data_IF_576261931573
#
_entry.id   IF_576261931573
#
_cell.length_a   1.000
_cell.length_b   1.000
_cell.length_c   1.000
_cell.angle_alpha   90.00
_cell.angle_beta   90.00
_cell.angle_gamma   90.00
#
_symmetry.space_group_name_H-M   'P 1'
#
loop_
_entity.id
_entity.type
_entity.pdbx_description
1 polymer ?
#
# COMPACT_ATOMS: atom_id res chain seq x y z
N UNK A 1 -56.68 58.65 -8.38
CA UNK A 1 -55.58 57.76 -8.55
C UNK A 1 -55.42 57.79 -7.09
N UNK A 2 -56.01 56.32 -6.47
CA UNK A 2 -55.99 55.70 -5.38
C UNK A 2 -54.64 54.82 -5.01
N UNK A 3 -53.64 55.57 -4.27
CA UNK A 3 -52.62 54.61 -3.79
C UNK A 3 -52.70 53.67 -2.22
N UNK A 4 -53.23 52.65 -2.96
CA UNK A 4 -53.20 51.68 -1.95
C UNK A 4 -52.02 51.15 -1.12
N UNK A 5 -51.41 51.62 0.56
CA UNK A 5 -50.91 51.68 1.16
C UNK A 5 -51.10 50.21 1.63
N UNK A 6 -49.88 49.55 0.89
CA UNK A 6 -49.97 47.82 1.66
C UNK A 6 -48.99 47.87 2.98
N UNK A 7 -49.91 47.77 4.05
CA UNK A 7 -49.39 47.73 5.89
C UNK A 7 -49.12 46.77 5.61
N UNK A 8 -47.79 46.86 6.51
CA UNK A 8 -46.46 45.67 6.94
C UNK A 8 -47.18 44.73 8.09
N UNK A 9 -47.15 43.86 8.49
CA UNK A 9 -47.76 42.95 9.62
C UNK A 9 -47.13 42.98 10.78
N UNK A 10 -47.26 43.58 11.64
CA UNK A 10 -45.87 43.50 13.00
C UNK A 10 -45.26 41.97 13.28
N UNK A 11 -44.03 42.40 13.40
CA UNK A 11 -43.30 41.13 13.60
C UNK A 11 -43.54 40.56 14.92
N UNK A 12 -43.90 39.77 15.15
CA UNK A 12 -44.21 38.84 16.39
C UNK A 12 -42.85 38.72 17.37
N UNK A 13 -42.88 39.01 17.91
CA UNK A 13 -41.37 38.50 18.94
C UNK A 13 -42.34 37.46 19.52
N UNK A 14 -41.01 36.65 19.15
CA UNK A 14 -40.70 35.14 19.64
C UNK A 14 -40.69 35.03 21.11
N UNK A 15 -41.57 34.20 21.52
CA UNK A 15 -41.12 33.43 22.95
C UNK A 15 -40.19 33.63 23.66
N UNK A 16 -39.16 34.06 24.82
CA UNK A 16 -38.01 33.26 25.04
C UNK A 16 -37.66 31.85 25.14
N UNK A 17 -39.20 31.39 25.54
CA UNK A 17 -38.52 29.70 24.95
C UNK A 17 -38.73 28.87 23.99
N UNK A 18 -39.25 29.79 22.83
CA UNK A 18 -39.32 29.59 21.45
C UNK A 18 -37.70 29.59 20.85
N UNK A 19 -37.40 30.27 21.38
CA UNK A 19 -36.29 31.18 20.50
C UNK A 19 -35.11 30.32 21.26
N UNK A 20 -34.93 29.64 22.44
CA UNK A 20 -34.07 28.92 23.03
C UNK A 20 -34.42 27.35 22.00
N UNK A 21 -35.46 26.96 21.91
CA UNK A 21 -35.95 25.99 21.47
C UNK A 21 -34.97 25.99 19.76
N UNK A 22 -35.61 27.16 18.95
CA UNK A 22 -34.96 27.60 17.84
C UNK A 22 -32.84 27.45 17.61
N UNK A 23 -32.56 28.10 19.06
CA UNK A 23 -31.04 27.68 18.73
C UNK A 23 -30.86 26.44 18.91
N UNK A 24 -31.57 26.00 19.78
CA UNK A 24 -30.94 24.35 20.08
C UNK A 24 -30.87 23.35 19.05
N UNK A 25 -32.06 23.84 17.78
CA UNK A 25 -32.26 23.24 16.51
C UNK A 25 -31.19 23.35 15.60
N UNK A 26 -31.20 24.95 15.62
CA UNK A 26 -29.85 25.64 14.47
C UNK A 26 -28.37 24.69 15.25
N UNK A 27 -27.92 24.89 16.67
CA UNK A 27 -26.64 24.04 17.08
C UNK A 27 -27.09 22.63 16.64
N UNK A 28 -27.66 22.09 17.02
CA UNK A 28 -27.88 20.77 16.59
C UNK A 28 -27.67 20.43 15.02
N UNK A 29 -28.11 20.79 13.98
CA UNK A 29 -28.05 21.06 12.80
C UNK A 29 -26.75 21.37 12.26
N UNK A 30 -25.47 22.24 13.02
CA UNK A 30 -24.93 22.57 12.76
C UNK A 30 -23.96 21.71 13.15
N UNK A 31 -23.76 20.81 14.07
CA UNK A 31 -23.33 19.65 14.69
C UNK A 31 -23.41 18.62 13.63
N UNK A 32 -24.78 18.43 12.91
CA UNK A 32 -25.14 17.32 12.27
C UNK A 32 -24.31 17.69 11.01
N UNK A 33 -24.52 18.72 10.46
CA UNK A 33 -23.80 18.95 9.15
C UNK A 33 -21.81 18.91 9.08
N UNK A 34 -21.84 19.23 10.34
CA UNK A 34 -20.08 18.89 10.56
C UNK A 34 -20.21 17.53 10.63
N UNK A 35 -20.67 16.96 11.34
CA UNK A 35 -20.78 15.38 11.56
C UNK A 35 -20.86 14.72 10.05
N UNK A 36 -21.62 15.52 8.86
CA UNK A 36 -21.88 14.56 7.86
C UNK A 36 -20.55 14.98 6.91
N UNK A 37 -19.74 16.24 7.21
CA UNK A 37 -18.82 17.08 6.22
C UNK A 37 -18.07 15.92 6.61
N UNK A 38 -17.23 15.50 7.30
CA UNK A 38 -16.49 14.74 8.49
C UNK A 38 -16.91 13.31 8.22
N UNK A 39 -17.48 12.59 8.17
CA UNK A 39 -18.09 11.35 8.03
C UNK A 39 -18.60 11.18 6.30
N UNK A 40 -18.82 11.82 5.66
CA UNK A 40 -19.13 11.45 4.39
C UNK A 40 -18.21 10.83 3.84
N UNK A 41 -18.71 9.48 3.00
CA UNK A 41 -17.92 9.25 1.99
C UNK A 41 -17.48 9.69 0.54
N UNK A 42 -15.99 10.00 0.99
CA UNK A 42 -15.67 10.88 -0.26
C UNK A 42 -14.84 12.19 -0.48
N UNK A 43 -15.36 13.00 0.44
CA UNK A 43 -15.52 14.29 0.90
C UNK A 43 -14.48 14.54 2.38
N UNK A 44 -14.05 13.70 3.32
CA UNK A 44 -13.74 13.93 4.66
C UNK A 44 -12.31 14.18 4.38
N UNK A 45 -11.48 15.21 4.96
CA UNK A 45 -10.53 15.02 5.25
C UNK A 45 -9.79 13.92 5.16
N UNK A 46 -9.57 13.16 6.27
CA UNK A 46 -9.57 11.14 6.44
C UNK A 46 -9.65 10.88 4.73
N UNK A 47 -10.01 11.07 3.90
CA UNK A 47 -10.27 10.32 2.80
C UNK A 47 -8.54 10.90 1.91
N UNK A 48 -8.47 12.14 2.07
CA UNK A 48 -7.16 12.61 1.37
C UNK A 48 -5.94 12.44 2.40
N UNK A 49 -6.23 12.26 3.38
CA UNK A 49 -4.98 11.51 4.36
C UNK A 49 -4.85 10.04 3.75
N UNK A 50 -5.38 9.47 3.89
CA UNK A 50 -5.34 8.11 3.32
C UNK A 50 -4.74 8.09 2.27
N UNK A 51 -5.44 8.32 0.78
CA UNK A 51 -5.26 9.24 -0.41
C UNK A 51 -3.24 9.66 -0.62
N UNK A 52 -3.22 10.64 0.82
CA UNK A 52 -2.04 10.89 0.63
C UNK A 52 -0.72 9.50 0.95
N UNK A 53 -0.94 8.61 2.35
CA UNK A 53 -0.36 7.92 2.48
C UNK A 53 -0.16 6.58 1.36
N UNK A 54 -1.55 6.07 0.94
CA UNK A 54 -1.67 5.47 -0.42
C UNK A 54 -0.67 5.86 -1.44
N UNK A 55 -0.18 7.07 -1.67
CA UNK A 55 0.46 7.75 -2.37
C UNK A 55 1.90 7.26 -2.57
N UNK A 56 2.36 8.01 -1.39
CA UNK A 56 3.55 7.43 -0.53
C UNK A 56 3.97 6.09 -0.95
N UNK A 57 3.03 5.22 -0.30
CA UNK A 57 3.53 4.14 -0.20
C UNK A 57 3.71 3.84 -1.92
N UNK A 58 2.84 3.83 -2.73
CA UNK A 58 2.94 3.54 -4.42
C UNK A 58 4.52 3.62 -4.60
N UNK A 59 4.61 5.46 -4.44
CA UNK A 59 6.13 5.94 -4.65
C UNK A 59 7.17 5.26 -4.49
N UNK A 60 6.98 4.80 -2.96
CA UNK A 60 8.01 3.93 -2.05
C UNK A 60 8.48 2.64 -2.94
N UNK A 61 6.94 2.21 -3.74
CA UNK A 61 6.90 1.10 -4.04
C UNK A 61 8.11 0.52 -5.27
N UNK A 62 7.42 1.93 -6.19
CA UNK A 62 8.28 2.24 -7.77
C UNK A 62 9.54 2.66 -7.46
N UNK A 63 10.05 2.79 -6.18
CA UNK A 63 11.70 3.34 -6.60
C UNK A 63 12.32 2.15 -6.08
N UNK A 64 11.68 1.16 -4.94
CA UNK A 64 12.05 0.29 -5.00
C UNK A 64 11.97 -1.04 -6.17
N UNK A 65 11.00 -0.74 -7.11
CA UNK A 65 10.89 -1.49 -7.82
C UNK A 65 12.02 -1.12 -9.27
N UNK A 66 12.42 -0.05 -9.20
CA UNK A 66 13.51 0.76 -10.02
C UNK A 66 14.52 -0.09 -9.74
N UNK A 67 14.99 0.23 -7.94
CA UNK A 67 16.44 -0.13 -7.89
C UNK A 67 16.33 -1.52 -8.26
N UNK A 68 15.52 -2.13 -7.76
CA UNK A 68 15.78 -3.87 -8.39
C UNK A 68 15.89 -4.49 -9.35
N UNK A 69 15.23 -3.97 -10.51
CA UNK A 69 15.10 -3.97 -11.72
C UNK A 69 16.43 -2.92 -12.33
N UNK A 70 16.79 -2.43 -11.96
CA UNK A 70 18.30 -2.03 -12.60
C UNK A 70 19.30 -3.34 -11.55
N UNK A 71 19.14 -3.94 -10.43
CA UNK A 71 19.96 -4.99 -10.31
C UNK A 71 19.82 -6.16 -10.80
N UNK A 72 18.75 -6.54 -11.41
CA UNK A 72 18.87 -7.39 -12.72
C UNK A 72 18.92 -7.28 -13.61
N UNK A 73 19.21 -6.00 -14.04
CA UNK A 73 19.60 -6.07 -15.66
C UNK A 73 20.62 -6.11 -15.52
N UNK A 74 21.72 -5.49 -14.33
CA UNK A 74 23.08 -6.01 -14.16
C UNK A 74 23.29 -7.08 -14.23
N UNK A 75 22.86 -7.59 -13.35
CA UNK A 75 22.77 -9.37 -13.28
C UNK A 75 22.86 -10.32 -14.57
N UNK A 76 22.10 -9.67 -15.48
CA UNK A 76 21.80 -10.51 -16.78
C UNK A 76 23.06 -9.84 -17.60
N UNK A 77 22.88 -8.95 -17.28
CA UNK A 77 24.22 -8.43 -18.62
C UNK A 77 25.42 -9.38 -18.11
N UNK A 78 25.71 -9.26 -16.83
CA UNK A 78 27.21 -10.07 -15.82
C UNK A 78 26.80 -11.60 -16.66
N UNK A 79 25.61 -11.63 -16.33
CA UNK A 79 25.18 -13.64 -16.70
C UNK A 79 25.66 -13.62 -18.43
N UNK A 80 25.35 -12.67 -19.14
CA UNK A 80 25.54 -12.99 -20.79
C UNK A 80 26.72 -12.58 -20.83
N UNK A 81 27.64 -11.38 -20.50
CA UNK A 81 28.80 -10.94 -20.81
C UNK A 81 30.01 -11.23 -19.79
N UNK A 82 29.73 -11.81 -18.67
CA UNK A 82 31.33 -12.65 -18.40
C UNK A 82 30.87 -13.93 -18.30
N UNK A 83 31.82 -14.60 -18.68
CA UNK A 83 31.57 -15.72 -18.99
C UNK A 83 32.23 -16.66 -17.50
N UNK A 84 33.10 -16.20 -16.40
CA UNK A 84 33.73 -16.26 -15.27
C UNK A 84 32.62 -16.43 -14.33
N UNK A 85 31.88 -15.30 -14.15
CA UNK A 85 30.25 -14.88 -13.34
C UNK A 85 29.46 -16.03 -13.77
N UNK A 86 29.29 -16.25 -15.14
CA UNK A 86 28.34 -17.71 -15.62
C UNK A 86 29.12 -18.83 -14.56
N UNK A 87 30.21 -19.28 -14.90
CA UNK A 87 31.15 -20.35 -14.53
C UNK A 87 30.88 -20.32 -12.70
N UNK A 88 30.91 -19.33 -12.60
CA UNK A 88 31.02 -19.37 -11.16
C UNK A 88 29.46 -19.82 -10.89
N UNK A 89 28.40 -19.18 -11.25
CA UNK A 89 26.77 -19.76 -10.56
C UNK A 89 26.43 -20.82 -11.05
N UNK A 90 27.14 -21.37 -12.25
CA UNK A 90 26.80 -22.61 -12.52
C UNK A 90 27.70 -23.93 -12.03
N UNK A 91 28.44 -23.67 -11.58
CA UNK A 91 29.56 -24.58 -10.62
C UNK A 91 28.73 -24.47 -8.80
N UNK A 92 28.31 -23.05 -8.75
CA UNK A 92 27.80 -22.90 -6.97
C UNK A 92 26.04 -23.33 -7.00
N UNK A 93 25.26 -22.82 -7.98
CA UNK A 93 23.59 -23.12 -7.71
C UNK A 93 23.56 -24.25 -8.39
N UNK A 94 24.08 -24.44 -9.82
CA UNK A 94 24.04 -25.64 -10.04
C UNK A 94 24.53 -27.14 -10.39
N UNK A 95 25.79 -27.15 -9.77
CA UNK A 95 26.95 -28.27 -9.52
C UNK A 95 27.30 -28.36 -10.81
N UNK A 96 26.87 -27.64 -12.27
CA UNK A 96 27.63 -28.12 -13.20
C UNK A 96 28.94 -28.48 -13.67
N UNK A 97 29.79 -29.18 -14.02
CA UNK A 97 30.49 -29.68 -14.65
C UNK A 97 31.22 -29.44 -15.82
N UNK A 98 32.51 -29.04 -16.45
CA UNK A 98 32.47 -28.90 -17.54
C UNK A 98 32.58 -30.47 -17.87
N UNK A 99 32.89 -30.98 -19.93
CA UNK A 99 32.58 -31.76 -19.97
C UNK A 99 33.52 -32.76 -19.93
N UNK A 100 34.89 -32.35 -19.74
CA UNK A 100 36.38 -33.15 -19.11
C UNK A 100 36.26 -33.12 -17.66
N UNK A 101 35.65 -32.59 -16.70
CA UNK A 101 35.63 -33.01 -15.18
C UNK A 101 34.47 -34.16 -14.61
N UNK A 102 35.46 -34.68 -13.94
CA UNK A 102 34.30 -35.61 -13.07
C UNK A 102 34.29 -35.40 -11.96
N UNK A 103 33.25 -35.54 -10.60
CA UNK A 103 32.94 -35.70 -9.16
C UNK A 103 33.54 -37.24 -8.84
N UNK A 104 34.30 -37.13 -7.58
CA UNK A 104 34.84 -38.23 -6.87
C UNK A 104 33.61 -38.17 -5.44
N UNK A 105 32.42 -39.48 -5.23
CA UNK A 105 32.08 -39.18 -3.87
C UNK A 105 32.86 -40.47 -3.74
N UNK A 106 33.37 -40.44 -2.25
CA UNK A 106 34.14 -40.91 -1.25
C UNK A 106 32.58 -41.88 -0.51
N UNK A 107 32.61 -42.76 -0.20
CA UNK A 107 31.71 -43.66 0.70
C UNK A 107 32.13 -43.14 2.42
N UNK A 108 31.66 -42.43 2.87
CA UNK A 108 31.83 -42.53 4.54
C UNK A 108 32.16 -43.79 5.27
N UNK A 109 32.79 -44.44 5.91
CA UNK A 109 32.59 -45.58 6.50
C UNK A 109 32.08 -46.17 7.09
N UNK A 110 30.31 -45.32 7.12
CA UNK A 110 29.07 -45.75 7.58
C UNK A 110 28.33 -46.67 6.22
N UNK A 111 28.27 -46.46 5.68
CA UNK A 111 27.79 -46.71 4.34
C UNK A 111 27.90 -48.14 4.11
N UNK A 112 29.33 -48.73 4.19
CA UNK A 112 29.55 -50.13 3.98
C UNK A 112 29.41 -51.08 4.83
N UNK A 113 28.97 -50.62 6.29
CA UNK A 113 28.75 -51.26 7.22
C UNK A 113 27.36 -52.03 6.72
N UNK A 114 26.04 -50.94 6.35
CA UNK A 114 25.45 -51.62 6.00
C UNK A 114 24.81 -52.51 4.86
N UNK A 115 25.51 -52.27 3.97
CA UNK A 115 25.43 -53.01 3.11
C UNK A 115 26.20 -54.87 2.95
N UNK A 116 27.17 -54.56 4.14
CA UNK A 116 27.63 -56.14 4.47
C UNK A 116 26.90 -57.22 5.73
N UNK A 117 25.69 -56.18 6.31
CA UNK A 117 24.42 -56.71 7.15
C UNK A 117 22.76 -57.37 6.38
N UNK A 118 22.78 -56.60 4.89
CA UNK A 118 21.47 -57.44 4.09
C UNK A 118 22.27 -58.85 3.29
N UNK A 119 23.09 -59.11 3.30
CA UNK A 119 23.50 -60.26 2.41
C UNK A 119 24.38 -61.00 3.63
#
# INVERSE_FOLDING_TARGET
MSFTQKRLKPKQKLSPVQEKRFLKICVVLVVVSLLWMVFAPGSGVFSLWKKRQELQRLQQQTVQLQKDNEVLEKDIDRLQNDPTYLEEIARKEYGLLKKNERVFEFPSRKSTKEKEKEE
#
